data_IF_754338172022
#
_entry.id   IF_754338172022
#
_cell.length_a   1.000
_cell.length_b   1.000
_cell.length_c   1.000
_cell.angle_alpha   90.00
_cell.angle_beta   90.00
_cell.angle_gamma   90.00
#
_symmetry.space_group_name_H-M   'P 1'
#
loop_
_entity.id
_entity.type
_entity.pdbx_description
1 polymer ?
#
# COMPACT_ATOMS: atom_id res chain seq x y z
N UNK A 1 3.75 15.87 5.15
CA UNK A 1 3.86 15.37 3.98
C UNK A 1 3.26 16.98 2.77
N UNK A 2 4.52 16.87 2.01
CA UNK A 2 4.20 17.94 1.42
C UNK A 2 3.46 18.17 0.11
N UNK A 3 2.04 18.42 -0.18
CA UNK A 3 1.76 18.56 -1.20
C UNK A 3 2.10 19.69 -2.34
N UNK A 4 2.65 19.73 -3.50
CA UNK A 4 3.17 20.42 -4.45
C UNK A 4 2.47 21.64 -4.67
N UNK A 5 0.84 21.19 -4.81
CA UNK A 5 -0.22 21.95 -5.63
C UNK A 5 -0.72 22.62 -4.24
N UNK A 6 -1.13 22.54 -3.15
CA UNK A 6 -0.99 23.77 -2.24
C UNK A 6 0.33 24.40 -1.83
N UNK A 7 1.37 24.02 -2.11
CA UNK A 7 2.95 24.50 -1.84
C UNK A 7 2.68 25.48 -2.64
N UNK A 8 2.56 25.21 -4.10
CA UNK A 8 2.86 26.20 -5.48
C UNK A 8 1.48 27.06 -5.07
N UNK A 9 0.31 27.11 -4.73
CA UNK A 9 -0.61 28.06 -4.58
C UNK A 9 -0.49 29.11 -3.44
N UNK A 10 0.11 28.61 -2.13
CA UNK A 10 0.53 29.50 -0.96
C UNK A 10 1.56 30.09 -1.30
N UNK A 11 2.69 29.79 -2.02
CA UNK A 11 4.07 30.60 -2.30
C UNK A 11 3.66 31.65 -3.16
N UNK A 12 4.69 32.85 -2.61
CA UNK A 12 5.03 34.03 -3.31
C UNK A 12 5.40 33.23 -4.43
N UNK A 13 4.76 34.41 -5.32
CA UNK A 13 5.30 34.51 -6.91
C UNK A 13 6.67 34.87 -7.56
N UNK A 14 7.38 35.68 -6.61
CA UNK A 14 8.49 35.91 -6.64
C UNK A 14 9.57 35.26 -5.57
N UNK A 15 8.91 34.02 -5.02
CA UNK A 15 10.17 33.53 -5.05
C UNK A 15 10.60 32.27 -5.58
N UNK A 16 12.27 32.21 -5.75
CA UNK A 16 12.93 31.70 -6.49
C UNK A 16 12.69 29.84 -6.34
N UNK A 17 12.34 28.80 -7.04
CA UNK A 17 12.58 27.68 -6.33
C UNK A 17 13.67 27.10 -6.84
N UNK A 18 14.72 27.86 -6.94
CA UNK A 18 16.28 26.87 -6.80
C UNK A 18 16.81 27.73 -5.32
N UNK A 19 16.39 28.57 -4.72
CA UNK A 19 16.47 29.40 -3.29
C UNK A 19 16.36 28.04 -2.36
N UNK A 20 17.40 27.89 -1.22
CA UNK A 20 16.95 27.30 0.03
C UNK A 20 16.50 28.00 1.14
N UNK A 21 15.44 27.68 1.87
CA UNK A 21 15.58 28.50 3.26
C UNK A 21 15.42 27.30 4.39
N UNK A 22 15.34 28.01 5.60
CA UNK A 22 14.88 26.90 6.81
C UNK A 22 13.50 27.00 6.71
N UNK A 23 13.08 25.43 6.76
CA UNK A 23 11.77 25.00 7.28
C UNK A 23 12.12 23.82 8.17
N UNK A 24 11.01 23.23 9.07
CA UNK A 24 11.23 22.39 9.84
C UNK A 24 12.99 22.07 10.60
N UNK A 25 13.19 23.11 10.81
CA UNK A 25 14.65 22.98 11.84
C UNK A 25 16.04 22.98 10.06
N UNK A 26 15.75 22.34 9.36
CA UNK A 26 16.58 22.21 7.93
C UNK A 26 16.51 23.12 7.42
N UNK A 27 17.57 23.34 6.11
CA UNK A 27 17.08 23.48 4.71
C UNK A 27 16.08 22.91 3.64
N UNK A 28 15.60 23.66 3.02
CA UNK A 28 14.20 23.32 2.29
C UNK A 28 14.29 23.91 0.62
N UNK A 29 14.33 23.07 0.04
CA UNK A 29 13.69 23.51 -1.53
C UNK A 29 12.78 22.58 -2.06
N UNK A 30 11.58 23.11 -2.23
CA UNK A 30 10.64 22.44 -3.08
C UNK A 30 10.95 21.03 -4.18
N UNK A 31 11.96 21.72 -5.10
CA UNK A 31 12.13 20.93 -5.84
C UNK A 31 13.27 19.74 -5.90
N UNK A 32 14.39 20.04 -4.22
CA UNK A 32 15.27 19.61 -4.29
C UNK A 32 14.60 18.21 -3.32
N UNK A 33 13.43 18.49 -2.56
CA UNK A 33 12.58 17.90 -1.72
C UNK A 33 12.05 16.79 -2.52
N UNK A 34 11.26 16.99 -3.68
CA UNK A 34 10.59 15.71 -4.44
C UNK A 34 11.17 14.76 -5.13
N UNK A 35 12.88 15.40 -5.16
CA UNK A 35 14.00 14.39 -5.93
C UNK A 35 14.21 13.49 -4.59
N UNK A 36 14.50 13.54 -3.25
CA UNK A 36 14.85 13.13 -2.12
C UNK A 36 13.77 12.33 -1.36
N UNK A 37 13.06 13.32 -1.08
CA UNK A 37 11.58 12.50 -0.67
C UNK A 37 10.17 12.44 -0.95
N UNK A 38 10.26 10.49 -1.74
CA UNK A 38 9.61 10.32 -2.28
C UNK A 38 8.60 9.02 -1.92
N UNK A 39 7.25 8.86 -2.39
CA UNK A 39 6.25 7.33 -2.38
C UNK A 39 6.60 6.63 -3.62
N UNK A 40 6.89 5.67 -3.53
CA UNK A 40 6.71 4.78 -4.94
C UNK A 40 5.54 3.71 -4.49
N UNK A 41 4.64 3.58 -5.15
CA UNK A 41 3.46 3.00 -5.15
C UNK A 41 3.07 2.18 -6.68
N UNK A 42 3.88 0.32 -5.92
CA UNK A 42 3.71 -0.47 -7.25
C UNK A 42 2.13 -1.20 -7.16
N UNK A 43 1.93 -1.76 -7.92
CA UNK A 43 0.61 -2.69 -7.39
C UNK A 43 0.74 -3.76 -8.96
N UNK A 44 0.41 -4.73 -8.34
CA UNK A 44 0.31 -6.34 -9.88
C UNK A 44 -1.23 -6.63 -8.98
N UNK A 45 -1.82 -6.69 -9.42
CA UNK A 45 -2.99 -7.66 -9.54
C UNK A 45 -3.59 -8.46 -11.04
N UNK A 46 -3.15 -9.84 -10.75
CA UNK A 46 -3.44 -10.81 -11.51
C UNK A 46 -4.90 -11.89 -10.96
N UNK A 47 -5.67 -11.91 -12.07
CA UNK A 47 -6.80 -13.08 -11.82
C UNK A 47 -6.71 -14.05 -13.05
N UNK A 48 -6.85 -15.05 -12.54
CA UNK A 48 -7.37 -16.07 -13.76
C UNK A 48 -8.79 -16.48 -13.50
N UNK A 49 -9.50 -16.97 -14.34
CA UNK A 49 -10.64 -17.36 -14.17
C UNK A 49 -11.33 -18.24 -15.31
N UNK A 50 -12.04 -19.38 -14.73
CA UNK A 50 -12.28 -20.39 -15.91
C UNK A 50 -13.76 -20.98 -15.30
N UNK A 51 -14.38 -21.02 -16.32
CA UNK A 51 -15.86 -21.87 -16.24
C UNK A 51 -16.06 -22.54 -17.10
N UNK A 52 -16.31 -23.87 -16.30
CA UNK A 52 -17.24 -25.44 -17.41
C UNK A 52 -18.97 -25.19 -16.92
N UNK A 53 -19.25 -25.37 -17.92
CA UNK A 53 -20.89 -25.96 -18.26
C UNK A 53 -21.04 -27.10 -18.90
N UNK A 54 -21.71 -28.27 -18.15
CA UNK A 54 -22.04 -29.34 -18.92
C UNK A 54 -23.46 -29.64 -18.84
N UNK A 55 -23.47 -30.20 -19.78
CA UNK A 55 -25.26 -31.19 -19.95
C UNK A 55 -25.15 -32.54 -20.51
N UNK A 56 -25.48 -33.37 -19.13
CA UNK A 56 -25.21 -34.54 -19.52
C UNK A 56 -26.72 -35.06 -20.05
N UNK A 57 -27.62 -34.33 -19.48
CA UNK A 57 -28.80 -35.12 -19.61
C UNK A 57 -30.12 -33.80 -20.22
N UNK A 58 -30.80 -33.94 -21.24
CA UNK A 58 -31.83 -32.88 -21.48
C UNK A 58 -32.61 -32.42 -20.26
N UNK A 59 -32.52 -31.04 -20.02
CA UNK A 59 -32.79 -30.62 -18.86
C UNK A 59 -31.68 -30.18 -17.85
N UNK A 60 -30.70 -30.80 -17.60
CA UNK A 60 -29.89 -30.67 -16.99
C UNK A 60 -28.24 -30.19 -16.84
N UNK A 61 -28.56 -28.78 -16.56
CA UNK A 61 -27.20 -28.15 -16.59
C UNK A 61 -26.28 -28.00 -15.54
N UNK A 62 -25.38 -28.73 -15.38
CA UNK A 62 -23.98 -28.44 -13.85
C UNK A 62 -22.85 -27.38 -14.48
N UNK A 63 -22.91 -26.78 -13.83
CA UNK A 63 -21.45 -25.34 -13.95
C UNK A 63 -20.54 -25.11 -13.22
N UNK A 64 -19.27 -25.31 -13.01
CA UNK A 64 -18.02 -25.24 -12.72
C UNK A 64 -17.83 -24.14 -12.81
N UNK A 65 -17.07 -23.16 -11.59
CA UNK A 65 -16.52 -21.49 -12.01
C UNK A 65 -15.15 -21.77 -10.85
N UNK A 66 -14.24 -21.52 -11.38
CA UNK A 66 -13.09 -21.90 -10.50
C UNK A 66 -12.34 -20.36 -10.82
N UNK A 67 -12.11 -19.57 -9.77
CA UNK A 67 -10.93 -18.60 -9.72
C UNK A 67 -9.75 -18.44 -8.78
N UNK A 68 -8.58 -17.72 -9.46
CA UNK A 68 -7.40 -17.51 -8.66
C UNK A 68 -7.18 -16.13 -8.96
N UNK A 69 -6.87 -15.47 -7.18
CA UNK A 69 -6.73 -13.96 -7.65
C UNK A 69 -5.15 -13.80 -6.87
N UNK A 70 -4.30 -13.21 -7.59
CA UNK A 70 -2.96 -13.03 -6.36
C UNK A 70 -2.72 -11.21 -6.62
N UNK A 71 -2.63 -10.45 -5.80
CA UNK A 71 -2.51 -9.21 -5.55
C UNK A 71 -1.56 -8.87 -4.80
N UNK A 72 -0.39 -7.93 -5.54
CA UNK A 72 0.57 -7.43 -4.49
C UNK A 72 0.68 -6.11 -4.63
N UNK A 73 0.99 -5.57 -3.53
CA UNK A 73 0.53 -3.99 -3.25
C UNK A 73 2.24 -3.35 -2.61
N UNK A 74 3.20 -2.58 -3.20
CA UNK A 74 4.22 -2.18 -2.27
C UNK A 74 4.67 -0.64 -2.18
N UNK A 75 4.65 -0.30 -0.91
CA UNK A 75 4.80 0.90 -0.87
C UNK A 75 5.75 0.96 -0.28
N UNK A 76 6.49 2.15 -1.00
CA UNK A 76 7.97 2.66 -0.33
C UNK A 76 8.20 4.23 -0.48
N UNK A 77 8.53 4.52 0.84
CA UNK A 77 9.18 5.77 1.12
C UNK A 77 10.10 5.70 1.58
N UNK A 78 10.57 6.76 0.55
CA UNK A 78 12.77 6.99 0.05
C UNK A 78 12.68 8.31 0.82
N UNK A 79 13.66 8.63 1.60
CA UNK A 79 13.76 9.57 2.16
C UNK A 79 15.51 9.48 1.87
N UNK A 80 16.28 10.52 1.08
CA UNK A 80 17.02 10.71 0.98
C UNK A 80 18.27 11.02 1.98
N UNK A 81 19.55 10.87 2.03
CA UNK A 81 20.38 11.83 3.02
C UNK A 81 20.61 13.17 2.76
N UNK A 82 20.26 14.07 2.51
CA UNK A 82 19.98 15.37 1.80
C UNK A 82 18.47 15.59 2.22
N UNK A 83 17.37 15.09 2.36
CA UNK A 83 16.65 15.79 2.27
C UNK A 83 15.93 16.11 3.98
N UNK A 84 14.82 17.63 3.69
CA UNK A 84 15.01 17.85 4.44
C UNK A 84 14.31 17.36 6.16
N UNK A 85 13.59 16.34 6.15
CA UNK A 85 13.55 15.14 7.23
C UNK A 85 14.52 14.60 7.45
N UNK A 86 15.31 14.29 6.96
CA UNK A 86 16.52 13.48 7.34
C UNK A 86 17.86 14.30 8.02
N UNK A 87 17.96 15.39 7.39
CA UNK A 87 19.03 16.84 8.34
C UNK A 87 18.14 17.29 9.17
N UNK A 88 16.94 17.40 9.32
CA UNK A 88 16.00 18.04 10.78
C UNK A 88 16.31 16.77 11.66
N UNK A 89 16.15 15.70 11.83
CA UNK A 89 16.79 14.60 12.72
C UNK A 89 18.09 14.74 13.47
N UNK A 90 18.99 14.75 12.04
CA UNK A 90 20.17 15.08 12.20
C UNK A 90 20.89 16.33 12.99
N UNK A 91 20.01 17.63 12.98
CA UNK A 91 20.35 19.06 13.11
C UNK A 91 20.26 18.58 14.84
N UNK A 92 19.15 18.24 15.52
CA UNK A 92 18.71 18.24 16.79
C UNK A 92 18.85 19.34 17.37
N UNK A 93 18.73 20.30 17.04
CA UNK A 93 18.94 21.73 17.49
C UNK A 93 17.53 22.17 18.60
N UNK A 94 16.61 21.41 18.34
CA UNK A 94 15.56 22.36 18.83
C UNK A 94 14.48 21.02 19.50
N UNK A 95 14.09 21.06 20.71
CA UNK A 95 13.28 19.79 21.84
C UNK A 95 11.87 19.26 20.90
N UNK A 96 11.06 19.72 19.69
CA UNK A 96 10.21 19.74 19.34
C UNK A 96 10.92 18.35 18.21
N UNK A 97 11.66 18.43 17.78
CA UNK A 97 12.43 17.99 17.11
C UNK A 97 13.63 16.46 17.84
N UNK A 98 13.84 16.90 18.86
CA UNK A 98 14.50 15.74 19.86
C UNK A 98 13.52 14.96 20.24
N UNK A 99 11.94 15.32 20.44
CA UNK A 99 10.65 14.39 21.36
C UNK A 99 10.15 13.52 20.60
N UNK A 100 10.11 14.64 19.38
CA UNK A 100 9.49 13.36 18.00
C UNK A 100 10.85 12.72 17.26
N UNK A 101 11.65 12.37 16.94
CA UNK A 101 12.64 12.11 16.64
C UNK A 101 12.62 10.35 17.39
N UNK A 102 12.22 9.26 16.51
CA UNK A 102 12.40 7.82 16.44
C UNK A 102 13.82 7.52 16.13
N UNK A 103 14.93 7.77 15.83
CA UNK A 103 16.60 7.67 15.64
C UNK A 103 17.13 8.27 16.99
N UNK A 104 16.66 8.33 17.95
CA UNK A 104 17.54 9.20 19.52
C UNK A 104 17.89 7.22 20.15
N UNK A 105 19.38 7.66 20.43
CA UNK A 105 19.81 6.90 21.72
C UNK A 105 20.05 7.45 22.60
N UNK A 106 19.60 7.31 23.88
CA UNK A 106 20.30 7.80 25.40
C UNK A 106 20.45 6.32 25.74
N UNK A 107 21.87 6.16 26.11
CA UNK A 107 22.93 5.60 26.47
C UNK A 107 22.60 5.32 28.12
N UNK A 108 22.00 4.27 28.56
CA UNK A 108 21.45 4.40 30.37
C UNK A 108 22.79 3.59 30.90
N UNK A 109 23.88 3.32 30.55
CA UNK A 109 25.20 3.49 31.10
C UNK A 109 26.02 5.02 31.27
N UNK A 110 25.49 5.95 30.64
CA UNK A 110 26.15 7.01 30.27
C UNK A 110 25.56 8.45 30.34
N UNK A 111 25.55 9.33 31.45
CA UNK A 111 24.73 10.58 31.46
C UNK A 111 25.49 11.73 30.25
N UNK A 112 24.61 11.59 29.36
CA UNK A 112 24.80 12.40 28.39
C UNK A 112 23.81 13.63 28.44
N UNK A 113 24.34 15.03 28.08
CA UNK A 113 23.43 16.22 28.80
C UNK A 113 22.30 16.01 27.57
N UNK A 114 22.40 15.72 26.25
CA UNK A 114 21.16 15.18 25.01
C UNK A 114 21.30 13.69 24.43
N UNK A 115 20.19 13.11 24.19
CA UNK A 115 20.57 11.96 23.50
C UNK A 115 21.27 12.55 22.30
N UNK A 116 21.97 11.24 21.70
CA UNK A 116 22.36 11.50 20.65
C UNK A 116 21.28 10.77 19.55
N UNK A 117 21.67 11.22 17.96
CA UNK A 117 21.39 10.77 16.97
C UNK A 117 21.73 9.69 16.23
N UNK A 118 21.00 8.17 15.96
CA UNK A 118 21.65 7.69 15.72
C UNK A 118 21.77 7.35 13.97
N UNK A 119 21.13 8.23 13.09
CA UNK A 119 21.53 8.47 11.82
C UNK A 119 22.34 9.84 11.65
N UNK A 120 23.43 9.31 11.88
CA UNK A 120 24.51 10.71 11.40
C UNK A 120 24.71 10.70 10.07
N UNK A 121 24.41 10.00 9.26
CA UNK A 121 24.73 9.66 7.48
C UNK A 121 23.32 8.59 7.01
N UNK A 122 23.17 9.08 6.03
CA UNK A 122 22.12 8.38 5.17
C UNK A 122 20.47 8.85 5.54
N UNK A 123 19.85 8.35 4.25
CA UNK A 123 18.23 8.24 4.42
C UNK A 123 17.74 7.43 5.37
N UNK A 124 16.47 7.64 5.22
CA UNK A 124 15.51 6.88 5.52
C UNK A 124 14.69 5.94 4.91
N UNK A 125 14.23 4.39 4.71
CA UNK A 125 13.93 3.66 4.04
C UNK A 125 12.69 3.21 4.53
N UNK A 126 11.48 3.09 4.10
CA UNK A 126 10.36 2.14 4.88
C UNK A 126 9.95 1.81 3.68
N UNK A 127 9.46 0.46 3.44
CA UNK A 127 8.74 -0.31 2.83
C UNK A 127 7.12 -1.02 3.66
N UNK A 128 6.65 -0.80 2.91
CA UNK A 128 4.66 -2.04 3.44
C UNK A 128 4.57 -2.71 1.98
N UNK A 129 4.53 -4.03 2.54
CA UNK A 129 4.26 -4.66 1.22
C UNK A 129 2.97 -5.50 1.63
N UNK A 130 2.21 -5.20 1.17
CA UNK A 130 0.37 -6.38 1.45
C UNK A 130 0.64 -6.98 -0.06
N UNK A 131 0.39 -8.71 0.25
CA UNK A 131 0.30 -9.55 -0.63
C UNK A 131 -1.75 -9.89 -0.30
N UNK A 132 -1.96 -10.40 -1.25
CA UNK A 132 -3.30 -11.27 -1.37
C UNK A 132 -3.58 -12.69 -2.27
N UNK A 133 -3.56 -13.71 -2.20
CA UNK A 133 -3.92 -14.79 -2.44
C UNK A 133 -5.64 -15.03 -2.36
N UNK A 134 -6.16 -15.42 -3.31
CA UNK A 134 -7.70 -15.46 -2.70
C UNK A 134 -7.98 -16.63 -4.03
N UNK A 135 -8.56 -17.91 -3.96
CA UNK A 135 -9.19 -18.76 -4.56
C UNK A 135 -10.69 -18.74 -4.26
N UNK A 136 -11.59 -18.86 -5.52
CA UNK A 136 -13.05 -18.99 -5.24
C UNK A 136 -13.53 -20.28 -6.52
N UNK A 137 -14.03 -21.02 -5.99
CA UNK A 137 -14.94 -21.91 -6.26
C UNK A 137 -16.55 -22.24 -6.18
N UNK A 138 -17.32 -22.11 -7.30
CA UNK A 138 -18.43 -22.49 -6.99
C UNK A 138 -18.77 -23.99 -8.42
N UNK A 139 -20.04 -24.28 -7.90
CA UNK A 139 -20.29 -25.23 -8.03
C UNK A 139 -21.86 -25.19 -8.58
N UNK A 140 -22.83 -25.47 -9.71
CA UNK A 140 -24.13 -25.24 -9.49
C UNK A 140 -24.77 -26.10 -10.22
N UNK A 141 -26.26 -26.37 -10.41
CA UNK A 141 -27.15 -27.36 -11.03
C UNK A 141 -28.62 -27.10 -11.02
N UNK A 142 -28.92 -27.16 -12.46
CA UNK A 142 -29.81 -26.30 -12.99
C UNK A 142 -30.75 -27.51 -13.52
N UNK A 143 -31.88 -27.79 -13.12
CA UNK A 143 -33.03 -28.76 -13.88
C UNK A 143 -34.05 -28.54 -14.10
N UNK A 144 -34.07 -28.40 -15.14
CA UNK A 144 -35.63 -27.94 -15.83
C UNK A 144 -36.50 -29.06 -16.66
N UNK A 145 -37.44 -29.66 -16.30
CA UNK A 145 -38.20 -30.40 -16.97
C UNK A 145 -39.73 -29.79 -17.02
N UNK A 146 -40.41 -30.22 -17.87
CA UNK A 146 -41.76 -30.91 -17.83
C UNK A 146 -42.56 -31.60 -17.67
N UNK A 147 -43.60 -31.70 -16.95
CA UNK A 147 -44.00 -32.87 -16.49
C UNK A 147 -45.58 -32.92 -16.52
N UNK A 148 -45.69 -33.35 -18.29
CA UNK A 148 -47.18 -33.32 -18.47
C UNK A 148 -47.18 -32.04 -18.88
N UNK A 149 -48.56 -31.81 -19.73
CA UNK A 149 -49.01 -30.43 -20.42
C UNK A 149 -48.71 -28.91 -19.19
N UNK A 150 -48.99 -29.28 -18.07
CA UNK A 150 -49.07 -28.04 -17.22
C UNK A 150 -48.32 -28.13 -16.36
N UNK A 151 -47.16 -28.83 -15.93
CA UNK A 151 -46.69 -28.81 -15.06
C UNK A 151 -44.67 -28.55 -15.62
N UNK A 152 -44.62 -27.07 -15.40
CA UNK A 152 -42.96 -26.92 -15.43
C UNK A 152 -42.55 -27.08 -13.98
N UNK A 153 -41.26 -27.85 -13.91
CA UNK A 153 -40.19 -27.94 -12.82
C UNK A 153 -39.07 -27.90 -12.59
N UNK A 154 -38.57 -26.34 -11.74
CA UNK A 154 -37.59 -26.08 -12.38
C UNK A 154 -36.83 -26.07 -11.28
N UNK A 155 -35.60 -26.77 -10.79
CA UNK A 155 -34.79 -26.75 -9.73
C UNK A 155 -33.31 -26.45 -9.77
N UNK A 156 -32.57 -25.77 -8.62
CA UNK A 156 -31.80 -25.25 -8.65
C UNK A 156 -30.77 -25.43 -7.04
N UNK A 157 -29.15 -25.82 -7.67
CA UNK A 157 -28.74 -26.56 -6.15
C UNK A 157 -27.29 -25.92 -6.29
N UNK A 158 -26.87 -25.47 -5.28
CA UNK A 158 -24.98 -24.63 -5.43
C UNK A 158 -24.27 -24.64 -4.47
N UNK A 159 -23.14 -24.48 -4.57
CA UNK A 159 -22.46 -24.55 -3.92
C UNK A 159 -21.00 -23.40 -3.80
N UNK A 160 -20.40 -22.60 -3.15
CA UNK A 160 -19.63 -21.79 -2.63
C UNK A 160 -18.49 -22.14 -1.90
N UNK A 161 -17.56 -21.77 -2.16
CA UNK A 161 -16.17 -21.88 -1.34
C UNK A 161 -15.59 -20.75 -1.84
N UNK A 162 -14.88 -19.85 -0.50
CA UNK A 162 -14.07 -19.10 -0.94
C UNK A 162 -12.54 -19.01 -0.33
N UNK A 163 -11.64 -18.49 -0.52
CA UNK A 163 -10.55 -18.61 0.67
C UNK A 163 -9.90 -17.45 0.03
N UNK A 164 -9.09 -16.41 1.39
CA UNK A 164 -8.44 -15.63 1.07
C UNK A 164 -7.19 -15.70 2.18
N UNK A 165 -5.91 -15.12 1.63
CA UNK A 165 -4.92 -15.16 3.14
C UNK A 165 -4.35 -14.00 2.23
N UNK A 166 -4.19 -13.34 3.33
CA UNK A 166 -3.33 -11.66 3.27
C UNK A 166 -2.27 -11.51 4.26
N UNK A 167 -1.75 -11.03 3.61
CA UNK A 167 0.27 -10.91 3.97
C UNK A 167 0.45 -9.32 4.30
N UNK A 168 0.72 -8.37 5.56
CA UNK A 168 1.37 -7.81 5.79
C UNK A 168 2.48 -7.87 6.49
N UNK A 169 3.81 -6.81 5.41
CA UNK A 169 5.30 -6.98 6.12
C UNK A 169 5.75 -5.71 6.03
N UNK A 170 6.34 -5.01 6.96
CA UNK A 170 7.03 -3.96 7.24
C UNK A 170 8.38 -3.86 7.13
N UNK A 171 9.40 -2.89 6.70
CA UNK A 171 10.97 -2.71 6.64
C UNK A 171 11.21 -1.75 7.04
#
# INVERSE_FOLDING_TARGET
DINPYSYSMNTSRTLDAHTFYTRNYADFNIRHELDNNYMNLDVVDLKFQGELKWKPIKGLELGVLGAAKFSETGNEHIIKDDANQAMAYRAMDDATIRDNNPFLYDDPDYDYDLPISVLPQGGIYQKTTYKMLSYDFRATANYNTNFGEDHIINLFAGTEANSIDRNKTYF
#
